data_IF_731450817729
#
_entry.id   IF_731450817729
#
_cell.length_a   1.000
_cell.length_b   1.000
_cell.length_c   1.000
_cell.angle_alpha   90.00
_cell.angle_beta   90.00
_cell.angle_gamma   90.00
#
_symmetry.space_group_name_H-M   'P 1'
#
loop_
_entity.id
_entity.type
_entity.pdbx_description
1 polymer ?
#
# COMPACT_ATOMS: atom_id res chain seq x y z
N UNK A 1 -2.61 -19.05 16.40
CA UNK A 1 -3.96 -18.79 16.93
C UNK A 1 -5.41 -18.12 15.57
N UNK A 2 -5.90 -18.60 15.03
CA UNK A 2 -7.18 -18.80 14.51
C UNK A 2 -8.08 -17.67 15.55
N UNK A 3 -7.92 -16.31 15.17
CA UNK A 3 -8.53 -15.50 16.02
C UNK A 3 -9.83 -15.05 14.89
N UNK A 4 -10.70 -15.52 15.98
CA UNK A 4 -12.64 -14.28 15.55
C UNK A 4 -12.02 -13.23 15.67
N UNK A 5 -12.38 -12.02 14.33
CA UNK A 5 -12.62 -10.88 15.25
C UNK A 5 -13.65 -10.32 16.46
N UNK A 6 -13.34 -9.43 17.40
CA UNK A 6 -14.51 -9.39 18.40
C UNK A 6 -15.75 -8.79 17.87
N UNK A 7 -15.52 -7.78 16.96
CA UNK A 7 -16.50 -7.63 16.16
C UNK A 7 -16.55 -8.29 14.56
N UNK A 8 -17.73 -7.91 14.19
CA UNK A 8 -17.94 -9.23 13.15
C UNK A 8 -19.69 -9.09 12.03
N UNK A 9 -19.46 -8.67 10.99
CA UNK A 9 -20.85 -8.48 10.59
C UNK A 9 -21.75 -9.20 11.01
N UNK A 10 -23.03 -9.18 10.71
CA UNK A 10 -24.02 -10.39 10.94
C UNK A 10 -24.22 -11.31 9.66
N UNK A 11 -24.09 -12.50 9.76
CA UNK A 11 -23.98 -13.60 8.79
C UNK A 11 -22.79 -13.99 8.23
N UNK A 12 -21.49 -13.41 8.87
CA UNK A 12 -20.79 -14.47 8.94
C UNK A 12 -19.86 -14.94 10.00
N UNK A 13 -19.70 -16.62 9.90
CA UNK A 13 -19.80 -17.38 10.82
C UNK A 13 -18.39 -18.14 10.96
N UNK A 14 -17.80 -18.05 9.45
CA UNK A 14 -16.82 -18.94 9.11
C UNK A 14 -15.31 -18.28 9.76
N UNK A 15 -14.57 -19.18 10.37
CA UNK A 15 -13.51 -19.29 10.77
C UNK A 15 -12.08 -18.08 9.91
N UNK A 16 -11.49 -17.13 9.87
CA UNK A 16 -10.23 -16.65 9.10
C UNK A 16 -9.26 -17.36 9.02
N UNK A 17 -9.22 -17.66 8.14
CA UNK A 17 -8.22 -18.39 7.59
C UNK A 17 -6.33 -17.60 7.61
N UNK A 18 -5.60 -18.20 8.33
CA UNK A 18 -4.53 -17.58 8.44
C UNK A 18 -3.01 -18.07 7.37
N UNK A 19 -3.08 -17.42 6.97
CA UNK A 19 -2.11 -17.68 5.63
C UNK A 19 -0.89 -17.01 5.86
N UNK A 20 0.15 -17.37 4.53
CA UNK A 20 1.51 -16.31 4.30
C UNK A 20 1.22 -15.63 3.34
N UNK A 21 1.33 -14.09 3.19
CA UNK A 21 1.08 -12.84 2.08
C UNK A 21 1.37 -13.48 0.78
N UNK A 22 3.09 -13.95 0.46
CA UNK A 22 3.26 -14.92 -0.64
C UNK A 22 2.13 -16.03 -1.37
N UNK A 23 1.43 -16.80 -0.09
CA UNK A 23 0.69 -17.50 -0.76
C UNK A 23 -0.81 -16.83 -1.64
N UNK A 24 -1.23 -15.59 -0.79
CA UNK A 24 -2.27 -15.17 -1.76
C UNK A 24 -2.13 -13.65 -2.82
N UNK A 25 -0.82 -13.64 -3.02
CA UNK A 25 -0.08 -13.19 -3.83
C UNK A 25 -0.51 -13.81 -5.52
N UNK A 26 -0.34 -12.76 -6.60
CA UNK A 26 0.05 -13.62 -7.83
C UNK A 26 1.40 -12.81 -8.09
N UNK A 27 1.67 -11.99 -8.15
CA UNK A 27 2.86 -10.71 -7.97
C UNK A 27 3.35 -9.78 -6.72
N UNK A 28 4.64 -9.45 -7.62
CA UNK A 28 5.35 -8.55 -6.37
C UNK A 28 6.31 -7.69 -7.16
N UNK A 29 5.90 -6.21 -7.38
CA UNK A 29 7.09 -5.51 -8.32
C UNK A 29 7.12 -4.26 -7.54
N UNK A 30 8.73 -3.91 -7.20
CA UNK A 30 9.54 -3.16 -6.89
C UNK A 30 9.91 -2.38 -8.18
N UNK A 31 9.78 -1.21 -7.91
CA UNK A 31 9.92 0.12 -8.70
C UNK A 31 11.50 0.88 -8.58
N UNK A 32 11.88 1.13 -9.54
CA UNK A 32 13.30 1.83 -9.70
C UNK A 32 13.39 3.17 -10.44
N UNK A 33 14.59 3.79 -9.87
CA UNK A 33 14.81 5.42 -10.09
C UNK A 33 15.59 5.64 -11.65
N UNK A 34 14.70 6.15 -12.70
CA UNK A 34 15.79 6.68 -13.61
C UNK A 34 17.09 7.46 -13.40
N UNK A 35 17.54 7.67 -13.58
CA UNK A 35 18.74 8.52 -13.27
C UNK A 35 19.12 9.95 -13.13
N UNK A 36 19.17 10.04 -11.85
CA UNK A 36 18.89 11.85 -11.82
C UNK A 36 19.67 12.94 -12.57
N UNK A 37 21.12 12.51 -12.96
CA UNK A 37 21.96 13.15 -13.83
C UNK A 37 21.44 13.49 -14.58
N UNK A 38 20.16 12.68 -15.66
CA UNK A 38 19.78 12.80 -16.97
C UNK A 38 18.32 13.55 -16.98
N UNK A 39 18.35 15.21 -16.73
CA UNK A 39 17.68 15.48 -17.18
C UNK A 39 16.37 15.61 -17.69
N UNK A 40 16.61 14.88 -18.99
CA UNK A 40 16.14 14.49 -20.07
C UNK A 40 15.02 13.53 -19.96
N UNK A 41 15.48 12.83 -18.60
CA UNK A 41 14.46 11.53 -18.11
C UNK A 41 13.54 12.25 -17.06
N UNK A 42 13.24 13.31 -17.01
CA UNK A 42 12.56 13.48 -15.92
C UNK A 42 11.21 14.93 -16.39
N UNK A 43 9.99 15.01 -15.97
CA UNK A 43 9.52 16.05 -16.33
C UNK A 43 8.49 16.21 -17.36
N UNK A 44 8.68 14.70 -17.62
CA UNK A 44 7.53 13.94 -19.04
C UNK A 44 6.30 14.17 -19.05
N UNK A 45 5.23 12.91 -18.97
CA UNK A 45 4.18 12.78 -18.53
C UNK A 45 3.81 11.21 -18.09
N UNK A 46 4.85 10.88 -17.46
CA UNK A 46 4.30 9.37 -17.18
C UNK A 46 4.60 9.61 -15.83
N UNK A 47 3.57 9.67 -14.93
CA UNK A 47 3.60 9.71 -13.30
C UNK A 47 4.54 8.65 -12.66
N UNK A 48 5.80 9.55 -11.72
CA UNK A 48 6.60 8.51 -11.15
C UNK A 48 6.39 8.52 -9.70
N UNK A 49 5.97 7.79 -8.71
CA UNK A 49 5.38 7.53 -7.16
C UNK A 49 6.50 7.35 -6.47
N UNK A 50 7.17 8.05 -5.68
CA UNK A 50 8.05 7.97 -3.97
C UNK A 50 7.06 7.65 -3.63
N UNK A 51 8.03 6.38 -2.48
CA UNK A 51 7.76 6.23 -1.01
C UNK A 51 7.20 6.97 0.56
N UNK A 52 7.97 8.40 -0.49
CA UNK A 52 7.22 9.51 1.05
C UNK A 52 6.20 10.52 0.37
N UNK A 53 5.58 9.99 -0.31
CA UNK A 53 4.23 10.15 -0.96
C UNK A 53 3.41 9.36 -0.77
N UNK A 54 3.38 8.33 -0.39
CA UNK A 54 2.65 7.30 0.68
C UNK A 54 2.24 7.52 1.89
N UNK A 55 0.78 8.02 2.18
CA UNK A 55 -0.03 8.75 3.45
C UNK A 55 -0.93 7.73 3.98
N UNK A 56 -1.26 6.58 3.72
CA UNK A 56 -1.70 5.56 4.46
C UNK A 56 -2.95 5.54 4.05
N UNK A 57 -3.35 6.49 2.61
CA UNK A 57 -4.36 6.61 2.33
C UNK A 57 -4.75 6.23 0.80
N UNK A 58 -5.78 6.69 -0.22
CA UNK A 58 -5.57 6.47 -1.87
C UNK A 58 -5.14 8.04 -1.99
N UNK A 59 -4.10 7.69 -2.95
CA UNK A 59 -2.84 8.45 -3.83
C UNK A 59 -3.81 9.00 -5.37
N UNK A 60 -3.75 9.96 -5.53
CA UNK A 60 -4.39 10.87 -6.68
C UNK A 60 -3.46 11.12 -7.75
N UNK A 61 -2.77 11.26 -7.18
CA UNK A 61 -0.86 12.24 -8.08
C UNK A 61 0.02 12.02 -7.58
N UNK A 62 1.09 11.58 -8.25
CA UNK A 62 2.67 12.04 -7.98
C UNK A 62 3.15 13.45 -8.33
N UNK A 63 4.09 13.84 -6.93
CA UNK A 63 4.96 14.61 -7.33
C UNK A 63 6.01 14.75 -8.58
N UNK A 64 6.67 13.77 -9.32
CA UNK A 64 7.35 13.86 -10.19
C UNK A 64 6.82 13.13 -11.01
N UNK A 65 7.87 13.30 -12.42
CA UNK A 65 6.55 12.59 -13.29
C UNK A 65 7.81 12.30 -13.90
N UNK A 66 8.12 11.46 -15.07
CA UNK A 66 9.02 10.50 -16.05
C UNK A 66 8.86 10.87 -17.30
N UNK A 67 9.87 10.55 -18.26
CA UNK A 67 9.69 10.71 -19.67
C UNK A 67 9.53 9.10 -20.60
N UNK A 68 9.45 8.93 -21.28
CA UNK A 68 9.24 7.66 -22.02
C UNK A 68 10.91 6.79 -22.01
N UNK A 69 11.85 7.99 -22.22
CA UNK A 69 12.74 7.50 -22.35
C UNK A 69 13.52 7.26 -20.58
N UNK A 70 13.18 8.20 -19.56
CA UNK A 70 13.19 7.92 -18.45
C UNK A 70 12.46 6.37 -18.08
N UNK A 71 11.32 5.99 -18.20
CA UNK A 71 10.80 4.73 -18.08
C UNK A 71 11.57 3.77 -18.55
N UNK A 72 11.84 3.72 -20.02
CA UNK A 72 12.83 2.43 -20.58
C UNK A 72 14.25 2.65 -20.25
N UNK A 73 14.98 3.56 -19.54
CA UNK A 73 15.97 3.32 -19.30
C UNK A 73 16.34 2.52 -17.39
N UNK A 74 15.29 2.89 -16.82
CA UNK A 74 15.03 1.83 -15.77
C UNK A 74 14.13 0.84 -16.00
N UNK A 75 13.93 0.53 -16.69
CA UNK A 75 13.01 -0.78 -17.03
C UNK A 75 11.64 -0.87 -15.68
N UNK A 76 10.84 0.43 -15.73
CA UNK A 76 10.02 0.58 -15.34
C UNK A 76 8.78 -0.07 -16.14
N UNK A 77 7.59 -0.44 -15.50
CA UNK A 77 6.42 -0.63 -16.02
C UNK A 77 5.44 -0.21 -14.90
N UNK A 78 3.98 0.46 -15.66
CA UNK A 78 3.09 0.85 -15.16
C UNK A 78 2.32 0.61 -14.46
N UNK A 79 2.03 0.69 -13.29
CA UNK A 79 1.38 -0.02 -11.77
C UNK A 79 -0.08 0.84 -11.94
N UNK A 80 -1.32 -0.55 -11.86
CA UNK A 80 -2.47 0.05 -12.16
C UNK A 80 -3.36 0.51 -11.02
N UNK A 81 -3.95 1.57 -11.29
CA UNK A 81 -5.18 1.64 -10.54
C UNK A 81 -5.72 0.81 -9.61
N UNK A 82 -5.64 1.22 -8.51
CA UNK A 82 -6.54 -0.03 -7.23
C UNK A 82 -5.73 -1.09 -6.66
N UNK A 83 -4.10 -0.72 -7.57
CA UNK A 83 -3.16 -1.64 -6.62
C UNK A 83 -2.31 -0.91 -5.53
N UNK A 84 -2.41 -2.23 -4.14
CA UNK A 84 -2.09 -1.50 -3.24
C UNK A 84 -0.24 -1.49 -3.11
N UNK A 85 0.24 -0.61 -2.22
CA UNK A 85 1.77 -0.57 -2.70
C UNK A 85 2.02 -0.18 -0.99
N UNK A 86 3.70 -0.68 -1.01
CA UNK A 86 3.97 -0.37 0.70
C UNK A 86 5.53 0.33 0.49
N UNK A 87 6.08 1.08 1.52
CA UNK A 87 7.24 1.30 1.46
C UNK A 87 8.19 -0.13 2.17
N UNK A 88 9.36 0.15 1.51
CA UNK A 88 9.80 -1.22 2.12
C UNK A 88 11.15 -0.45 2.32
N UNK A 89 11.62 0.88 2.30
CA UNK A 89 12.90 0.98 2.66
C UNK A 89 12.38 2.33 3.90
N UNK A 90 13.77 2.85 4.90
CA UNK A 90 13.60 4.01 5.58
C UNK A 90 12.38 3.20 6.76
N UNK A 91 12.06 2.58 7.28
CA UNK A 91 11.61 1.94 8.06
C UNK A 91 11.76 2.12 9.70
N UNK A 92 12.70 2.77 10.02
CA UNK A 92 13.66 2.84 10.72
C UNK A 92 13.23 4.13 11.92
N UNK A 93 12.75 4.77 11.57
CA UNK A 93 12.16 6.39 11.94
C UNK A 93 10.65 5.43 12.34
N UNK A 94 9.97 6.76 13.73
CA UNK A 94 9.08 6.64 14.14
C UNK A 94 7.62 6.96 12.69
N UNK A 95 6.56 6.43 12.60
CA UNK A 95 5.68 6.79 11.23
C UNK A 95 5.74 7.20 9.90
N UNK A 96 7.06 6.19 9.79
CA UNK A 96 7.55 5.64 8.41
C UNK A 96 7.24 4.04 8.02
N UNK A 97 6.97 3.44 9.51
CA UNK A 97 6.85 2.07 9.32
C UNK A 97 5.49 2.23 9.12
N UNK A 98 4.81 0.93 8.31
CA UNK A 98 3.53 0.78 7.58
C UNK A 98 2.76 1.99 6.66
N UNK A 99 4.06 2.59 6.35
CA UNK A 99 3.44 3.58 4.91
C UNK A 99 2.64 2.63 4.04
N UNK A 100 1.92 3.02 3.37
CA UNK A 100 1.35 2.44 2.51
C UNK A 100 0.08 3.37 1.55
N UNK A 101 -0.72 2.42 0.11
CA UNK A 101 -1.21 3.66 0.05
C UNK A 101 -2.38 2.38 -0.81
N UNK A 102 -3.73 2.69 -1.77
CA UNK A 102 -3.61 2.52 -2.95
C UNK A 102 -3.81 3.48 -4.00
N UNK A 103 -3.26 3.11 -5.19
CA UNK A 103 -3.35 3.85 -6.10
C UNK A 103 -4.73 4.62 -6.65
N UNK A 104 -4.76 5.72 -6.68
CA UNK A 104 -6.30 6.22 -7.53
C UNK A 104 -5.66 6.51 -9.02
N UNK A 105 -4.75 6.11 -9.64
CA UNK A 105 -4.11 6.81 -10.69
C UNK A 105 -3.31 5.58 -11.07
N UNK A 106 -2.61 5.25 -12.54
CA UNK A 106 -1.76 4.58 -13.09
C UNK A 106 -0.31 5.00 -12.83
N UNK A 107 1.07 4.72 -12.61
CA UNK A 107 1.92 5.36 -12.66
C UNK A 107 3.16 4.32 -12.32
N UNK A 108 4.49 4.93 -12.69
CA UNK A 108 5.69 3.89 -11.95
C UNK A 108 5.70 4.16 -10.79
N UNK A 109 6.94 3.41 -10.08
CA UNK A 109 7.33 3.55 -8.64
C UNK A 109 8.96 3.62 -8.64
N UNK A 110 8.88 4.63 -7.53
CA UNK A 110 10.99 4.81 -7.03
C UNK A 110 11.24 2.57 -6.43
N UNK A 111 12.58 2.66 -6.20
CA UNK A 111 13.01 1.42 -5.72
C UNK A 111 12.51 1.38 -3.93
N UNK A 112 11.83 2.33 -3.42
CA UNK A 112 11.26 2.23 -1.82
C UNK A 112 10.11 1.84 -1.94
N UNK A 113 9.36 1.10 -2.93
CA UNK A 113 7.80 1.12 -3.14
C UNK A 113 8.08 -0.41 -3.65
N UNK A 114 7.02 -1.32 -3.20
CA UNK A 114 6.51 -2.12 -3.52
C UNK A 114 4.92 -2.67 -3.55
N UNK A 115 4.46 -3.06 -5.01
CA UNK A 115 3.39 -3.02 -5.45
C UNK A 115 2.93 -4.55 -4.83
N UNK A 116 2.03 -4.74 -4.52
CA UNK A 116 1.60 -6.45 -4.42
C UNK A 116 0.21 -6.36 -5.34
N UNK A 117 0.33 -7.49 -5.64
CA UNK A 117 -0.63 -7.85 -6.55
C UNK A 117 -1.58 -9.48 -6.30
N UNK A 118 -2.71 -9.27 -5.58
CA UNK A 118 -3.48 -9.95 -5.02
C UNK A 118 -4.33 -11.17 -5.57
N UNK A 119 -3.70 -12.53 -5.14
CA UNK A 119 -5.24 -13.44 -6.13
C UNK A 119 -6.26 -12.92 -5.88
N UNK A 120 -7.00 -12.43 -6.64
CA UNK A 120 -8.65 -12.51 -7.00
C UNK A 120 -9.46 -12.96 -5.89
N UNK A 121 -9.31 -14.20 -6.22
CA UNK A 121 -10.26 -15.13 -5.80
C UNK A 121 -10.17 -15.75 -4.28
N UNK A 122 -8.89 -15.25 -3.64
CA UNK A 122 -8.57 -15.19 -1.99
C UNK A 122 -8.52 -13.66 -1.31
N UNK A 123 -7.82 -12.90 -2.16
CA UNK A 123 -7.69 -11.68 -1.27
C UNK A 123 -8.05 -10.45 -2.73
N UNK A 124 -8.57 -9.12 -1.51
CA UNK A 124 -8.82 -7.82 -2.58
C UNK A 124 -8.02 -7.03 -2.13
N UNK A 125 -7.62 -5.84 -3.40
CA UNK A 125 -6.86 -4.69 -3.14
C UNK A 125 -6.75 -3.75 -1.42
N UNK A 126 -8.33 -3.68 -1.83
CA UNK A 126 -8.78 -2.98 -0.87
C UNK A 126 -8.55 -3.41 0.98
N UNK A 127 -8.96 -4.84 0.85
CA UNK A 127 -8.79 -5.74 2.34
C UNK A 127 -7.47 -5.46 2.73
N UNK A 128 -6.47 -6.04 1.79
CA UNK A 128 -5.19 -6.20 1.93
C UNK A 128 -4.57 -4.31 2.29
N UNK A 129 -5.03 -2.99 1.98
CA UNK A 129 -4.70 -2.02 2.29
C UNK A 129 -5.60 -2.10 4.09
N UNK A 130 -6.19 -2.06 4.12
CA UNK A 130 -6.91 -2.21 5.40
C UNK A 130 -6.28 -2.65 5.99
N UNK A 131 -5.93 -3.95 6.24
CA UNK A 131 -5.10 -5.01 6.85
C UNK A 131 -3.54 -4.43 7.26
N UNK A 132 -3.08 -4.11 5.91
CA UNK A 132 -1.57 -3.13 6.24
C UNK A 132 -1.28 -1.94 7.31
N UNK A 133 -2.86 -1.13 6.81
CA UNK A 133 -3.04 0.33 7.79
C UNK A 133 -2.86 -0.50 9.36
N UNK A 134 -3.57 -1.49 9.67
CA UNK A 134 -3.51 -1.91 10.98
C UNK A 134 -2.03 -3.00 11.76
N UNK A 135 -1.83 -3.48 10.90
CA UNK A 135 -0.26 -4.20 11.30
C UNK A 135 1.05 -3.62 10.87
N UNK A 136 0.95 -2.72 9.93
CA UNK A 136 1.99 -2.33 9.42
C UNK A 136 3.07 -1.62 10.09
N UNK A 137 3.32 -1.03 11.06
CA UNK A 137 3.89 -0.67 12.09
C UNK A 137 4.30 -1.61 12.93
N UNK A 138 3.77 -2.24 13.54
CA UNK A 138 4.11 -3.41 14.51
C UNK A 138 5.15 -4.67 13.33
N UNK A 139 4.62 -4.71 12.03
CA UNK A 139 5.32 -5.73 11.14
C UNK A 139 6.60 -5.00 10.71
N UNK A 140 6.85 -3.71 10.45
CA UNK A 140 8.15 -2.82 10.80
C UNK A 140 9.20 -3.16 11.56
N UNK A 141 8.76 -2.90 12.73
CA UNK A 141 9.72 -3.40 13.84
C UNK A 141 9.91 -5.23 13.15
N UNK A 142 9.03 -6.24 13.51
CA UNK A 142 9.26 -7.17 13.26
C UNK A 142 9.77 -8.28 12.83
N UNK A 143 9.18 -7.49 11.22
CA UNK A 143 10.07 -8.27 9.94
C UNK A 143 10.64 -7.53 9.27
N UNK A 144 11.63 -6.52 9.78
CA UNK A 144 12.12 -5.93 8.65
C UNK A 144 13.71 -6.20 8.86
N UNK A 145 14.86 -5.77 7.82
CA UNK A 145 16.10 -6.40 8.76
C UNK A 145 16.97 -5.04 8.42
N UNK A 146 18.25 -4.73 9.05
CA UNK A 146 18.41 -3.70 9.28
C UNK A 146 18.57 -2.84 10.17
N UNK A 147 19.88 -2.56 10.62
CA UNK A 147 19.99 -1.85 12.07
C UNK A 147 20.08 -0.21 11.67
N UNK A 148 20.93 -0.03 11.01
CA UNK A 148 20.76 1.77 10.21
C UNK A 148 19.82 2.16 9.84
N UNK A 149 19.39 0.90 8.30
CA UNK A 149 18.30 1.42 7.41
C UNK A 149 17.06 0.14 7.52
N UNK A 150 15.94 0.06 8.47
CA UNK A 150 15.27 -1.01 8.06
C UNK A 150 14.69 -1.17 6.93
N UNK A 151 14.62 -2.28 6.20
CA UNK A 151 14.24 -2.54 5.00
C UNK A 151 13.53 -3.54 4.97
N UNK A 152 12.22 -4.13 4.30
CA UNK A 152 11.44 -5.36 3.97
C UNK A 152 12.22 -5.39 2.32
N UNK A 153 12.05 -7.04 2.31
CA UNK A 153 12.65 -7.53 0.82
C UNK A 153 11.46 -8.10 0.59
N UNK A 154 11.96 -9.40 -0.40
CA UNK A 154 10.46 -9.75 -1.71
C UNK A 154 10.28 -11.10 -0.19
N UNK A 155 11.51 -11.90 0.11
CA UNK A 155 10.99 -12.84 1.08
C UNK A 155 10.22 -12.59 2.44
N UNK A 156 10.80 -11.35 2.89
CA UNK A 156 10.28 -10.79 4.24
C UNK A 156 9.05 -10.71 4.29
N UNK A 157 8.59 -9.73 3.18
CA UNK A 157 7.16 -9.74 2.68
C UNK A 157 6.56 -11.43 2.51
N UNK A 158 6.78 -11.82 1.51
CA UNK A 158 5.65 -13.18 1.42
C UNK A 158 5.87 -14.07 2.92
N UNK A 159 6.42 -13.71 4.00
CA UNK A 159 6.35 -14.83 5.01
C UNK A 159 5.57 -13.97 5.89
N UNK A 160 4.95 -12.91 5.99
CA UNK A 160 4.25 -11.86 6.52
C UNK A 160 2.85 -12.67 6.93
N UNK A 161 2.44 -13.27 8.19
CA UNK A 161 0.75 -13.68 8.34
C UNK A 161 0.10 -13.12 8.34
N UNK A 162 -1.17 -13.68 7.74
CA UNK A 162 -2.39 -12.57 7.12
C UNK A 162 -3.50 -13.51 7.59
N UNK A 163 -4.73 -13.26 8.08
CA UNK A 163 -5.88 -13.73 8.29
C UNK A 163 -6.29 -13.54 7.43
N UNK A 164 -7.58 -14.06 6.44
CA UNK A 164 -8.30 -13.94 5.65
C UNK A 164 -9.46 -14.45 6.05
N UNK A 165 -11.04 -13.35 5.91
CA UNK A 165 -12.16 -13.84 5.68
C UNK A 165 -12.34 -13.88 4.03
N UNK A 166 -13.82 -14.54 4.01
CA UNK A 166 -14.08 -14.66 2.97
C UNK A 166 -14.17 -13.96 1.54
N UNK A 167 -13.44 -13.75 0.78
CA UNK A 167 -13.70 -12.80 -0.48
C UNK A 167 -14.84 -11.73 0.10
N UNK A 168 -16.03 -11.91 -0.29
CA UNK A 168 -17.35 -11.16 0.21
C UNK A 168 -17.41 -10.74 1.65
N UNK A 169 -16.69 -11.18 2.70
CA UNK A 169 -16.82 -10.35 4.04
C UNK A 169 -15.53 -9.29 4.07
N UNK A 170 -13.99 -9.49 3.47
CA UNK A 170 -13.28 -8.87 2.45
C UNK A 170 -13.68 -7.15 2.39
N UNK A 171 -14.61 -7.29 1.03
CA UNK A 171 -15.10 -6.36 0.22
C UNK A 171 -16.35 -5.50 1.51
N UNK A 172 -17.10 -6.31 1.97
CA UNK A 172 -17.51 -5.52 3.25
C UNK A 172 -16.75 -4.37 4.01
N UNK A 173 -16.26 -5.78 4.73
CA UNK A 173 -14.97 -4.65 5.67
C UNK A 173 -14.58 -3.50 5.01
N UNK A 174 -13.63 -3.63 4.07
CA UNK A 174 -12.93 -2.52 3.02
C UNK A 174 -13.95 -1.67 2.75
N UNK A 175 -15.05 -1.72 2.42
CA UNK A 175 -16.05 -1.05 2.16
C UNK A 175 -16.65 -0.14 3.32
N UNK A 176 -16.79 -0.69 4.40
CA UNK A 176 -17.41 0.02 5.60
C UNK A 176 -16.20 0.99 6.08
N UNK A 177 -15.02 0.68 6.23
CA UNK A 177 -13.68 0.89 6.54
C UNK A 177 -13.25 2.44 5.48
N UNK A 178 -13.51 1.91 4.71
CA UNK A 178 -13.67 3.33 3.43
C UNK A 178 -14.27 4.26 3.67
N UNK A 179 -15.39 3.94 3.93
CA UNK A 179 -16.51 4.82 4.45
C UNK A 179 -16.31 5.65 5.65
N UNK A 180 -15.97 5.33 6.74
CA UNK A 180 -15.57 5.67 7.36
C UNK A 180 -14.77 6.83 7.40
N UNK A 181 -13.32 6.69 6.79
CA UNK A 181 -12.45 7.23 6.42
C UNK A 181 -12.80 8.37 5.03
N UNK A 182 -13.95 8.43 4.96
CA UNK A 182 -14.38 9.37 3.55
C UNK A 182 -15.61 10.53 4.99
N UNK A 183 -16.14 9.74 5.46
CA UNK A 183 -16.43 10.56 6.58
C UNK A 183 -16.10 11.54 7.11
N UNK A 184 -14.66 10.78 8.08
CA UNK A 184 -13.74 11.85 8.58
C UNK A 184 -13.26 12.54 8.16
N UNK A 185 -12.94 12.54 7.21
CA UNK A 185 -12.26 13.35 5.77
C UNK A 185 -13.07 14.78 5.46
N UNK A 186 -14.42 14.71 5.69
CA UNK A 186 -15.67 15.49 5.12
C UNK A 186 -15.55 16.39 6.29
N UNK A 187 -15.88 15.86 7.65
CA UNK A 187 -15.87 16.28 9.04
C UNK A 187 -14.68 17.14 9.11
N UNK A 188 -13.58 16.89 8.97
CA UNK A 188 -12.02 17.79 8.85
C UNK A 188 -12.01 18.99 7.94
N UNK A 189 -12.54 18.94 6.75
CA UNK A 189 -12.64 19.80 5.84
C UNK A 189 -13.27 20.74 6.48
N UNK A 190 -14.56 20.83 7.07
CA UNK A 190 -15.94 21.30 7.33
C UNK A 190 -15.20 21.77 8.56
N UNK A 191 -15.02 21.12 9.55
CA UNK A 191 -14.12 21.90 10.96
C UNK A 191 -13.23 22.59 10.20
N UNK A 192 -12.39 22.64 9.33
CA UNK A 192 -11.45 23.70 9.02
C UNK A 192 -12.01 24.94 8.27
N UNK A 193 -13.10 24.86 7.45
CA UNK A 193 -13.84 26.10 7.14
C UNK A 193 -14.65 26.74 7.96
N UNK A 194 -15.17 26.08 9.15
CA UNK A 194 -15.64 26.50 10.33
C UNK A 194 -14.92 27.60 11.04
N UNK A 195 -13.40 27.01 10.75
CA UNK A 195 -12.62 28.14 11.69
C UNK A 195 -11.85 29.18 11.20
N UNK A 196 -12.34 29.71 9.69
CA UNK A 196 -11.95 30.53 9.05
C UNK A 196 -13.33 31.64 9.01
N UNK A 197 -14.27 31.84 9.54
CA UNK A 197 -14.66 32.56 10.03
C UNK A 197 -15.28 33.32 11.25
#
# INVERSE_FOLDING_TARGET
IMGKPEIRFKGYTDEWEQRKLGDVLDDMYNGQTPSRNKSEYWNGNIKWLSSGELNRGTVYDSMEMITEDGQKSANLRIVPKGTFIMAITGLEAAGTRGNCALLGFDTTLNQSCMALFPKKDLLTSDFLFQWYRKVGEEYGINYTQGTKQQSYNAELIKILPISLPSVAEQRKIASYLSNLDHLITLHQQKCEELKKI
#
